data_IF_411467467987
#
_entry.id   IF_411467467987
#
_cell.length_a   1.000
_cell.length_b   1.000
_cell.length_c   1.000
_cell.angle_alpha   90.00
_cell.angle_beta   90.00
_cell.angle_gamma   90.00
#
_symmetry.space_group_name_H-M   'P 1'
#
loop_
_entity.id
_entity.type
_entity.pdbx_description
1 polymer ?
#
# COMPACT_ATOMS: atom_id res chain seq x y z
N UNK A 1 29.38 42.40 -45.01
CA UNK A 1 28.75 41.96 -43.89
C UNK A 1 29.08 40.48 -43.62
N UNK A 2 29.76 40.30 -42.79
CA UNK A 2 30.03 38.98 -42.21
C UNK A 2 28.74 38.15 -41.67
N UNK A 3 28.08 36.95 -41.93
CA UNK A 3 26.66 36.96 -40.99
C UNK A 3 27.81 35.79 -40.43
N UNK A 4 28.51 35.88 -38.82
CA UNK A 4 28.80 34.60 -38.29
C UNK A 4 27.54 34.35 -37.81
N UNK A 5 27.13 32.83 -38.17
CA UNK A 5 26.50 32.20 -37.84
C UNK A 5 26.64 31.30 -36.70
N UNK A 6 25.74 32.48 -35.53
CA UNK A 6 26.50 31.92 -34.17
C UNK A 6 25.37 30.27 -33.93
N UNK A 7 26.29 29.53 -33.77
CA UNK A 7 25.74 28.36 -33.05
C UNK A 7 24.87 28.17 -31.95
N UNK A 8 23.77 28.25 -32.05
CA UNK A 8 23.44 28.27 -30.92
C UNK A 8 23.43 26.73 -29.78
N UNK A 9 24.46 27.21 -28.70
CA UNK A 9 24.42 25.77 -28.10
C UNK A 9 23.43 25.12 -27.41
N UNK A 10 22.67 24.53 -28.64
CA UNK A 10 21.37 23.72 -28.45
C UNK A 10 22.16 22.30 -27.92
N UNK A 11 23.29 22.20 -26.86
CA UNK A 11 23.15 21.33 -25.88
C UNK A 11 21.48 20.73 -25.82
N UNK A 12 21.02 19.90 -26.09
CA UNK A 12 20.16 19.04 -25.63
C UNK A 12 20.90 17.96 -24.72
N UNK A 13 20.22 17.73 -23.93
CA UNK A 13 20.83 16.99 -22.58
C UNK A 13 21.15 15.75 -23.11
N UNK A 14 22.17 15.07 -23.69
CA UNK A 14 22.73 13.88 -24.03
C UNK A 14 22.23 12.82 -23.03
N UNK A 15 21.29 12.60 -23.10
CA UNK A 15 20.91 11.50 -22.74
C UNK A 15 21.79 10.07 -23.09
N UNK A 16 23.15 9.89 -22.18
CA UNK A 16 24.51 9.27 -21.96
C UNK A 16 23.31 7.61 -22.29
N UNK A 17 23.41 6.84 -23.10
CA UNK A 17 23.19 5.19 -23.01
C UNK A 17 23.93 4.66 -21.79
N UNK A 18 24.05 5.17 -20.76
CA UNK A 18 24.63 4.18 -19.63
C UNK A 18 24.02 2.93 -19.72
N UNK A 19 24.98 1.53 -20.09
CA UNK A 19 24.64 0.45 -19.52
C UNK A 19 24.61 -0.48 -20.86
N UNK A 20 25.71 -0.30 -21.91
CA UNK A 20 26.33 -1.70 -22.56
C UNK A 20 27.27 -2.53 -21.25
N UNK A 21 26.80 -3.16 -20.87
CA UNK A 21 27.61 -4.04 -20.31
C UNK A 21 28.77 -4.79 -21.70
N UNK A 22 29.98 -4.66 -20.76
CA UNK A 22 30.99 -5.65 -21.20
C UNK A 22 31.05 -6.69 -21.92
N UNK A 23 30.49 -7.85 -22.50
CA UNK A 23 30.76 -8.91 -23.12
C UNK A 23 31.76 -9.09 -23.40
N UNK A 24 32.67 -10.10 -22.39
CA UNK A 24 34.03 -10.27 -23.16
C UNK A 24 33.99 -11.63 -24.60
N UNK A 25 34.53 -11.14 -25.29
CA UNK A 25 34.43 -11.99 -26.42
C UNK A 25 34.89 -13.67 -26.61
N UNK A 26 34.12 -14.42 -26.75
CA UNK A 26 34.37 -15.64 -27.85
C UNK A 26 33.81 -15.85 -29.07
N UNK A 27 35.15 -16.12 -29.78
CA UNK A 27 34.70 -16.40 -31.33
C UNK A 27 34.75 -17.72 -31.58
N UNK A 28 33.76 -17.86 -32.14
CA UNK A 28 33.66 -18.81 -32.63
C UNK A 28 32.30 -19.48 -33.80
N UNK A 29 32.75 -19.41 -35.47
CA UNK A 29 32.24 -19.81 -36.46
C UNK A 29 31.17 -19.57 -37.15
N UNK A 30 31.18 -19.55 -38.77
CA UNK A 30 30.02 -19.10 -39.78
C UNK A 30 29.25 -20.25 -39.89
N UNK A 31 27.80 -20.44 -39.44
CA UNK A 31 26.90 -21.26 -39.77
C UNK A 31 25.85 -20.43 -40.53
N UNK A 32 26.07 -21.21 -42.27
CA UNK A 32 24.90 -21.22 -43.14
C UNK A 32 23.17 -20.66 -42.99
N UNK A 33 23.19 -19.92 -44.07
CA UNK A 33 21.61 -19.75 -44.74
C UNK A 33 20.78 -20.85 -44.36
N UNK A 34 19.74 -20.46 -43.32
CA UNK A 34 18.01 -21.49 -43.61
C UNK A 34 17.47 -20.14 -43.88
N UNK A 35 16.54 -20.27 -44.68
CA UNK A 35 15.50 -19.30 -45.07
C UNK A 35 14.49 -19.82 -44.16
N UNK A 36 13.26 -18.33 -43.92
CA UNK A 36 12.17 -18.00 -42.90
C UNK A 36 11.16 -19.20 -43.43
N UNK A 37 10.48 -20.04 -41.89
CA UNK A 37 9.21 -20.59 -42.26
C UNK A 37 8.27 -19.82 -41.95
N UNK A 38 6.97 -19.66 -41.97
CA UNK A 38 5.84 -18.82 -41.55
C UNK A 38 5.46 -19.68 -39.97
N UNK A 39 5.53 -18.78 -38.97
CA UNK A 39 5.04 -19.13 -37.27
C UNK A 39 4.15 -18.82 -37.47
N UNK A 40 2.85 -19.71 -37.85
CA UNK A 40 1.66 -19.94 -37.17
C UNK A 40 1.12 -18.95 -35.29
N UNK A 41 0.48 -17.63 -35.44
CA UNK A 41 0.02 -16.84 -34.55
C UNK A 41 -0.84 -17.59 -33.80
N UNK A 42 -0.03 -18.66 -32.84
CA UNK A 42 -1.04 -18.96 -31.82
C UNK A 42 -1.38 -18.08 -30.27
N UNK A 43 -2.20 -17.50 -30.12
CA UNK A 43 -3.18 -16.32 -29.24
C UNK A 43 -3.03 -17.45 -28.17
N UNK A 44 -2.03 -17.42 -27.28
CA UNK A 44 -1.99 -17.64 -25.47
C UNK A 44 -2.58 -17.12 -24.91
N UNK A 45 -3.81 -17.37 -24.67
CA UNK A 45 -4.62 -16.50 -23.19
C UNK A 45 -4.32 -16.39 -22.27
N UNK A 46 -3.72 -15.62 -21.39
CA UNK A 46 -3.00 -16.36 -19.71
C UNK A 46 -4.46 -16.62 -18.98
N UNK A 47 -3.96 -18.05 -18.93
CA UNK A 47 -4.92 -18.75 -17.53
C UNK A 47 -4.52 -18.43 -16.81
N UNK A 48 -5.65 -18.14 -15.66
CA UNK A 48 -5.32 -17.63 -14.31
C UNK A 48 -4.69 -18.63 -13.25
N UNK A 49 -3.38 -18.16 -12.41
CA UNK A 49 -3.17 -19.18 -11.83
C UNK A 49 -4.03 -19.67 -10.61
N UNK A 50 -4.13 -20.99 -10.77
CA UNK A 50 -5.06 -21.87 -9.60
C UNK A 50 -4.18 -21.40 -8.35
N UNK A 51 -4.98 -20.98 -7.05
CA UNK A 51 -4.04 -20.86 -5.59
C UNK A 51 -4.01 -22.18 -5.36
N UNK A 52 -3.38 -23.24 -5.30
CA UNK A 52 -3.13 -24.47 -4.62
C UNK A 52 -3.53 -23.57 -2.93
N UNK A 53 -4.19 -23.99 -2.15
CA UNK A 53 -4.64 -24.35 -0.85
C UNK A 53 -3.40 -25.51 -0.40
N UNK A 54 -2.29 -25.63 0.05
CA UNK A 54 -1.59 -26.63 0.87
C UNK A 54 -2.11 -25.88 2.42
N UNK A 55 -3.74 -26.87 2.43
CA UNK A 55 -4.01 -27.29 3.74
C UNK A 55 -3.21 -28.36 4.72
N UNK A 56 -1.58 -27.73 5.13
CA UNK A 56 -1.23 -28.42 6.10
C UNK A 56 -1.72 -28.54 7.48
N UNK A 57 -2.72 -29.72 7.47
CA UNK A 57 -3.48 -29.99 8.97
C UNK A 57 -2.62 -30.78 9.74
N UNK A 58 -2.19 -30.10 10.73
CA UNK A 58 -1.70 -30.70 11.81
C UNK A 58 -2.39 -30.65 13.40
N UNK A 59 -3.59 -31.94 13.02
CA UNK A 59 -4.52 -31.64 14.04
C UNK A 59 -3.36 -32.26 15.32
N UNK A 60 -3.18 -31.40 16.22
CA UNK A 60 -3.03 -31.64 17.87
C UNK A 60 -4.44 -31.96 18.34
N UNK A 61 -4.42 -33.09 18.72
CA UNK A 61 -5.70 -33.12 19.41
C UNK A 61 -5.65 -33.18 20.84
N UNK A 62 -5.14 -32.33 21.75
CA UNK A 62 -5.30 -32.42 23.04
C UNK A 62 -6.45 -32.51 23.76
N UNK A 63 -7.01 -33.79 23.79
CA UNK A 63 -8.06 -33.66 24.79
C UNK A 63 -7.54 -33.68 25.71
N UNK A 64 -7.05 -32.44 26.98
CA UNK A 64 -7.64 -32.59 28.07
C UNK A 64 -9.07 -31.87 28.38
N UNK A 65 -10.10 -32.68 28.60
CA UNK A 65 -10.99 -32.15 29.40
C UNK A 65 -10.54 -32.00 31.15
N UNK A 66 -10.18 -30.91 30.49
CA UNK A 66 -10.39 -30.17 32.39
C UNK A 66 -11.23 -29.73 32.37
N UNK A 67 -12.59 -29.71 33.33
CA UNK A 67 -13.90 -29.48 34.10
C UNK A 67 -13.51 -27.94 34.60
N UNK A 68 -12.97 -27.21 34.14
CA UNK A 68 -12.42 -26.12 34.93
C UNK A 68 -13.46 -25.12 34.14
N UNK A 69 -14.59 -24.82 34.98
CA UNK A 69 -15.47 -23.32 34.34
C UNK A 69 -14.29 -22.41 34.46
N UNK A 70 -14.67 -21.57 33.20
CA UNK A 70 -13.33 -20.25 33.00
C UNK A 70 -12.72 -19.46 34.31
N UNK A 71 -13.03 -19.19 35.51
CA UNK A 71 -13.34 -19.06 36.61
C UNK A 71 -12.84 -19.74 37.78
N UNK A 72 -12.18 -20.92 37.82
CA UNK A 72 -11.07 -21.45 38.68
C UNK A 72 -12.35 -22.33 39.94
N UNK A 73 -13.59 -21.94 39.50
CA UNK A 73 -14.16 -22.00 41.00
C UNK A 73 -14.41 -23.59 41.12
N UNK A 74 -14.17 -24.52 42.07
CA UNK A 74 -14.38 -26.04 41.87
C UNK A 74 -16.01 -26.04 42.11
N UNK A 75 -16.97 -26.02 41.58
CA UNK A 75 -17.70 -26.73 41.52
C UNK A 75 -18.22 -27.69 42.32
N UNK A 76 -17.35 -28.81 42.35
CA UNK A 76 -17.14 -29.61 43.10
C UNK A 76 -17.31 -29.45 44.84
N UNK A 77 -16.52 -28.73 44.89
CA UNK A 77 -16.39 -28.23 46.25
C UNK A 77 -18.45 -27.51 46.53
N UNK A 78 -18.90 -26.81 46.02
CA UNK A 78 -19.88 -26.17 46.37
C UNK A 78 -20.96 -27.62 46.75
N UNK A 79 -20.78 -28.35 45.69
CA UNK A 79 -21.67 -29.64 46.00
C UNK A 79 -21.91 -30.27 47.04
N UNK A 80 -20.43 -30.28 47.51
CA UNK A 80 -19.95 -30.83 48.82
C UNK A 80 -20.26 -30.36 50.28
N UNK A 81 -21.07 -28.94 50.48
CA UNK A 81 -20.63 -27.86 51.60
C UNK A 81 -22.49 -27.75 51.76
N UNK A 82 -23.67 -28.60 51.45
CA UNK A 82 -24.37 -28.51 52.07
C UNK A 82 -25.99 -29.42 51.39
N UNK A 83 -25.94 -30.26 50.20
CA UNK A 83 -26.86 -30.84 49.72
C UNK A 83 -27.42 -32.41 50.39
N UNK A 84 -26.01 -33.18 50.17
CA UNK A 84 -26.24 -34.61 49.97
C UNK A 84 -26.61 -35.03 51.15
N UNK A 85 -26.22 -34.46 52.55
CA UNK A 85 -26.30 -35.06 53.68
C UNK A 85 -27.23 -34.61 54.75
N UNK A 86 -28.62 -33.04 54.11
CA UNK A 86 -29.34 -32.55 54.88
C UNK A 86 -30.31 -32.95 54.37
N UNK A 87 -30.87 -34.19 53.26
CA UNK A 87 -31.93 -35.08 52.49
C UNK A 87 -32.12 -36.48 53.31
N UNK A 88 -31.11 -36.69 54.62
CA UNK A 88 -31.23 -38.36 55.15
C UNK A 88 -31.52 -38.19 56.32
N UNK A 89 -31.80 -36.89 56.88
CA UNK A 89 -32.21 -36.78 58.72
C UNK A 89 -33.34 -36.41 58.68
N UNK A 90 -34.03 -35.64 57.87
CA UNK A 90 -34.89 -34.94 57.87
C UNK A 90 -36.59 -35.66 57.45
N UNK A 91 -36.02 -36.97 57.56
CA UNK A 91 -37.26 -37.69 56.93
C UNK A 91 -37.63 -38.58 58.11
N UNK A 92 -36.84 -38.74 59.07
CA UNK A 92 -37.22 -39.78 60.83
C UNK A 92 -38.21 -39.05 61.28
N UNK A 93 -38.60 -37.90 61.49
CA UNK A 93 -39.60 -37.26 62.77
C UNK A 93 -40.67 -36.69 62.22
N UNK A 94 -41.22 -37.85 60.76
CA UNK A 94 -42.39 -37.43 60.36
C UNK A 94 -43.51 -38.01 60.37
N UNK A 95 -43.80 -38.54 61.24
CA UNK A 95 -44.59 -39.99 61.63
C UNK A 95 -44.91 -39.58 63.12
N UNK A 96 -46.21 -39.59 63.31
CA UNK A 96 -46.54 -39.46 64.86
C UNK A 96 -46.54 -38.82 66.27
N UNK A 97 -47.27 -37.80 66.56
CA UNK A 97 -48.63 -37.05 67.27
C UNK A 97 -47.86 -36.75 69.05
N UNK A 98 -46.18 -37.18 68.95
CA UNK A 98 -45.61 -37.03 70.39
C UNK A 98 -45.02 -35.68 69.63
N UNK A 99 -45.29 -35.29 71.69
CA UNK A 99 -44.62 -34.12 72.54
C UNK A 99 -43.14 -34.14 71.91
N UNK A 100 -42.73 -32.68 70.79
CA UNK A 100 -41.05 -33.01 71.08
C UNK A 100 -40.45 -32.06 72.44
N UNK A 101 -39.77 -32.81 72.56
CA UNK A 101 -38.74 -32.37 74.06
C UNK A 101 -38.16 -30.80 73.83
N UNK A 102 -38.13 -30.07 74.70
CA UNK A 102 -37.77 -27.89 74.37
C UNK A 102 -36.42 -28.41 73.56
N UNK A 103 -35.79 -29.36 74.60
CA UNK A 103 -34.34 -29.55 74.23
C UNK A 103 -33.94 -29.82 72.96
N UNK A 104 -34.69 -30.26 72.11
CA UNK A 104 -34.85 -30.52 71.22
C UNK A 104 -34.12 -29.60 70.06
N UNK A 105 -35.42 -28.27 70.00
CA UNK A 105 -35.19 -27.28 69.58
C UNK A 105 -33.81 -26.21 69.97
N UNK A 106 -33.37 -25.92 70.92
CA UNK A 106 -32.12 -25.73 70.96
C UNK A 106 -30.81 -25.93 70.61
N UNK A 107 -30.51 -27.21 70.34
CA UNK A 107 -29.43 -27.70 69.30
C UNK A 107 -29.89 -27.89 67.89
N UNK A 108 -31.28 -28.00 67.52
CA UNK A 108 -31.31 -27.51 66.08
C UNK A 108 -31.47 -25.73 65.79
N UNK A 109 -31.92 -24.70 66.70
CA UNK A 109 -31.67 -23.46 66.38
C UNK A 109 -30.31 -23.31 66.38
N UNK A 110 -29.68 -23.75 67.20
CA UNK A 110 -27.85 -23.66 67.80
C UNK A 110 -26.92 -23.81 65.67
N UNK A 111 -27.74 -25.54 65.43
CA UNK A 111 -27.12 -25.71 64.11
C UNK A 111 -27.78 -24.99 63.25
N UNK A 112 -29.11 -24.19 62.91
CA UNK A 112 -29.54 -23.70 62.08
C UNK A 112 -28.65 -22.41 61.98
N UNK A 113 -28.61 -21.58 63.21
CA UNK A 113 -27.83 -20.34 62.76
C UNK A 113 -26.38 -20.27 62.71
N UNK A 114 -25.72 -21.67 62.93
CA UNK A 114 -24.53 -21.75 62.24
C UNK A 114 -24.20 -22.13 60.57
N UNK A 115 -25.09 -22.62 60.13
CA UNK A 115 -25.62 -23.14 58.77
C UNK A 115 -25.88 -21.62 58.28
N UNK A 116 -26.75 -20.81 58.98
CA UNK A 116 -27.29 -19.45 58.16
C UNK A 116 -25.35 -18.82 58.65
N UNK A 117 -24.70 -18.55 59.33
CA UNK A 117 -23.58 -17.73 59.45
C UNK A 117 -22.66 -18.83 58.35
N UNK A 118 -22.50 -19.64 58.03
CA UNK A 118 -21.91 -20.51 56.75
C UNK A 118 -22.23 -20.45 55.82
N UNK A 119 -23.73 -19.82 55.16
CA UNK A 119 -23.79 -19.58 53.76
C UNK A 119 -23.67 -17.90 53.90
N UNK A 120 -24.07 -17.09 55.18
CA UNK A 120 -23.79 -15.95 54.73
C UNK A 120 -22.28 -15.75 54.21
N UNK A 121 -21.50 -15.79 54.78
CA UNK A 121 -20.03 -16.38 54.34
C UNK A 121 -19.74 -16.54 53.24
N UNK A 122 -20.13 -17.86 52.87
CA UNK A 122 -19.93 -18.46 51.71
C UNK A 122 -20.50 -17.19 50.46
N UNK A 123 -21.67 -16.88 50.57
CA UNK A 123 -22.21 -15.85 49.97
C UNK A 123 -21.42 -14.44 50.20
N UNK A 124 -20.93 -13.91 50.92
CA UNK A 124 -19.67 -12.67 51.21
C UNK A 124 -18.46 -13.16 50.49
N UNK A 125 -17.76 -14.47 50.64
CA UNK A 125 -16.85 -14.72 49.41
C UNK A 125 -16.83 -14.62 48.16
N UNK A 126 -18.26 -15.39 47.77
CA UNK A 126 -18.75 -15.50 46.24
C UNK A 126 -18.80 -14.31 45.86
N UNK A 127 -19.69 -13.35 46.39
CA UNK A 127 -19.79 -11.80 46.06
C UNK A 127 -18.28 -10.94 45.54
N UNK A 128 -17.70 -11.24 46.85
CA UNK A 128 -16.02 -10.84 46.59
C UNK A 128 -15.65 -11.32 45.36
N UNK A 129 -15.36 -12.24 45.20
CA UNK A 129 -14.74 -12.89 43.80
C UNK A 129 -15.48 -12.55 42.80
N UNK A 130 -17.02 -12.19 42.56
CA UNK A 130 -17.32 -11.64 41.06
C UNK A 130 -16.62 -10.50 41.19
N UNK A 131 -17.11 -9.42 41.92
CA UNK A 131 -16.55 -8.18 41.83
C UNK A 131 -14.51 -8.15 41.50
N UNK A 132 -14.09 -9.07 42.09
CA UNK A 132 -12.54 -9.27 41.36
C UNK A 132 -12.71 -9.49 40.21
N UNK A 133 -13.49 -10.40 39.61
CA UNK A 133 -13.68 -11.02 38.06
C UNK A 133 -13.62 -9.54 37.28
N UNK A 134 -15.10 -9.29 37.86
CA UNK A 134 -15.31 -7.88 37.19
C UNK A 134 -14.63 -6.40 37.22
N UNK A 135 -13.48 -6.60 38.34
CA UNK A 135 -12.40 -5.42 38.26
C UNK A 135 -11.12 -5.73 37.20
N UNK A 136 -11.20 -6.93 37.50
CA UNK A 136 -10.14 -7.67 36.16
C UNK A 136 -10.20 -7.66 34.79
N UNK A 137 -11.44 -8.14 34.88
CA UNK A 137 -12.19 -8.47 33.72
C UNK A 137 -12.09 -6.49 32.80
N UNK A 138 -12.53 -5.89 33.39
CA UNK A 138 -12.94 -4.39 33.48
C UNK A 138 -11.14 -3.63 32.73
N UNK A 139 -10.88 -4.36 33.77
CA UNK A 139 -9.12 -3.56 33.56
C UNK A 139 -8.28 -4.05 32.02
N UNK A 140 -8.33 -5.31 31.98
CA UNK A 140 -8.04 -6.08 30.81
C UNK A 140 -8.48 -5.55 29.74
N UNK A 141 -10.01 -5.29 29.36
CA UNK A 141 -10.55 -4.67 28.85
C UNK A 141 -10.28 -3.07 28.20
N UNK A 142 -9.98 -2.44 29.37
CA UNK A 142 -9.53 -0.96 28.89
C UNK A 142 -7.62 -1.15 28.52
N UNK A 143 -7.21 -1.99 29.04
CA UNK A 143 -6.23 -1.75 28.55
C UNK A 143 -5.74 -2.56 27.34
N UNK A 144 -6.26 -3.24 26.81
CA UNK A 144 -6.60 -3.47 25.16
C UNK A 144 -7.18 -2.34 24.21
N UNK A 145 -8.41 -1.92 24.89
CA UNK A 145 -8.72 -0.45 23.74
C UNK A 145 -7.75 0.36 23.91
N UNK A 146 -7.09 0.84 25.40
CA UNK A 146 -5.69 1.20 24.76
C UNK A 146 -4.81 1.10 23.56
N UNK A 147 -4.47 0.01 23.73
CA UNK A 147 -3.41 -0.58 23.27
C UNK A 147 -3.99 -0.61 21.42
N UNK A 148 -5.36 -0.66 21.43
CA UNK A 148 -5.79 -0.78 20.23
C UNK A 148 -5.92 0.73 19.66
N UNK A 149 -6.11 2.04 20.51
CA UNK A 149 -6.34 3.04 20.18
C UNK A 149 -5.04 3.59 19.58
N UNK A 150 -3.65 3.54 20.90
CA UNK A 150 -2.61 3.89 20.38
C UNK A 150 -1.86 3.34 18.74
N UNK A 151 -2.45 2.22 18.47
CA UNK A 151 -1.84 0.70 17.80
C UNK A 151 -2.55 2.15 16.25
N UNK A 152 -3.55 2.12 16.28
CA UNK A 152 -4.60 3.06 15.09
C UNK A 152 -3.97 4.44 14.88
N UNK A 153 -3.59 4.94 16.28
CA UNK A 153 -3.32 6.45 16.22
C UNK A 153 -1.41 6.54 15.21
N UNK A 154 -0.78 5.49 15.78
CA UNK A 154 0.68 5.39 15.28
C UNK A 154 0.14 5.23 14.15
N UNK A 155 -1.20 4.56 13.45
CA UNK A 155 -1.10 3.62 11.95
C UNK A 155 -1.36 5.15 11.11
N UNK A 156 -2.02 6.02 11.51
CA UNK A 156 -3.01 6.87 10.99
C UNK A 156 -1.92 8.18 10.71
N UNK A 157 -1.04 8.36 12.06
CA UNK A 157 0.22 8.85 11.62
C UNK A 157 1.41 8.73 10.92
N UNK A 158 1.55 7.39 10.41
CA UNK A 158 2.57 6.96 9.19
C UNK A 158 1.56 6.76 7.89
N UNK A 159 0.45 6.85 8.03
CA UNK A 159 -0.64 6.85 6.95
C UNK A 159 -0.26 8.76 6.05
N UNK A 160 -0.43 9.55 7.15
CA UNK A 160 -0.84 10.70 7.16
C UNK A 160 0.80 11.54 6.22
N UNK A 161 2.01 10.58 6.99
CA UNK A 161 3.51 10.73 6.40
C UNK A 161 3.34 10.25 4.76
N UNK A 162 3.13 9.36 4.64
CA UNK A 162 2.77 8.97 3.46
C UNK A 162 1.93 9.56 2.17
N UNK A 163 0.80 9.98 2.57
CA UNK A 163 0.14 10.90 1.80
C UNK A 163 0.70 11.96 1.57
N UNK A 164 1.45 12.56 2.34
CA UNK A 164 2.13 14.00 2.63
C UNK A 164 3.04 13.72 1.55
N UNK A 165 4.07 12.63 1.47
CA UNK A 165 5.37 12.58 0.36
C UNK A 165 4.26 12.26 -0.76
N UNK A 166 3.14 11.62 -1.12
CA UNK A 166 2.80 11.31 -2.05
C UNK A 166 2.18 12.72 -3.45
N UNK A 167 1.64 13.54 -1.73
CA UNK A 167 1.16 14.73 -2.33
C UNK A 167 1.97 15.70 -3.15
N UNK A 168 3.59 15.55 -2.06
CA UNK A 168 4.44 16.61 -2.57
C UNK A 168 4.96 15.53 -4.05
N UNK A 169 5.59 14.50 -4.28
CA UNK A 169 5.34 13.82 -5.30
C UNK A 169 4.58 13.80 -6.70
N UNK A 170 3.47 14.33 -6.90
CA UNK A 170 2.66 14.82 -7.41
C UNK A 170 2.47 16.49 -7.60
N UNK A 171 2.97 17.00 -6.92
CA UNK A 171 3.36 18.41 -7.36
C UNK A 171 4.82 18.41 -7.63
N UNK A 172 5.81 17.61 -7.68
CA UNK A 172 7.06 17.68 -8.47
C UNK A 172 6.79 17.38 -9.78
N UNK A 173 6.00 16.38 -9.82
CA UNK A 173 5.14 15.72 -11.11
C UNK A 173 5.05 17.09 -11.91
N UNK A 174 3.94 17.69 -11.38
CA UNK A 174 3.35 18.73 -11.98
C UNK A 174 3.77 19.92 -12.80
N UNK A 175 5.06 20.34 -11.45
CA UNK A 175 6.27 21.23 -12.11
C UNK A 175 7.23 20.49 -13.03
N UNK A 176 7.46 19.68 -13.35
CA UNK A 176 8.58 18.72 -13.86
C UNK A 176 7.72 18.74 -15.86
N UNK A 177 6.39 18.36 -16.06
CA UNK A 177 5.36 18.64 -16.61
C UNK A 177 5.20 20.11 -17.48
N UNK A 178 4.98 20.87 -16.44
CA UNK A 178 5.41 22.18 -16.95
C UNK A 178 6.56 22.86 -17.69
N UNK A 179 7.24 22.45 -17.24
CA UNK A 179 8.98 22.56 -17.58
C UNK A 179 9.20 21.81 -19.03
N UNK A 180 8.38 20.52 -19.15
CA UNK A 180 8.49 19.62 -20.25
C UNK A 180 7.45 20.52 -21.26
N UNK A 181 6.16 20.83 -21.00
CA UNK A 181 5.32 21.62 -21.70
C UNK A 181 6.16 22.87 -22.93
N UNK A 182 6.85 23.65 -21.42
CA UNK A 182 7.67 24.88 -22.22
C UNK A 182 8.30 24.22 -23.24
N UNK A 183 9.73 23.51 -22.74
CA UNK A 183 10.74 22.88 -23.14
C UNK A 183 10.19 22.34 -25.22
N UNK A 184 8.92 21.83 -25.07
CA UNK A 184 8.39 20.73 -26.38
C UNK A 184 7.94 22.29 -27.09
N UNK A 185 7.28 23.34 -26.64
CA UNK A 185 6.96 24.11 -27.57
C UNK A 185 8.12 25.01 -28.03
N UNK A 186 9.02 25.54 -27.29
CA UNK A 186 10.16 26.22 -27.48
C UNK A 186 11.28 25.14 -28.74
N UNK A 187 11.09 23.74 -28.47
CA UNK A 187 11.39 23.29 -29.80
C UNK A 187 10.89 23.30 -31.02
N UNK A 188 9.73 23.13 -30.96
CA UNK A 188 8.59 23.37 -31.72
C UNK A 188 8.48 24.60 -32.53
N UNK A 189 8.80 26.00 -32.18
CA UNK A 189 8.55 27.18 -32.87
C UNK A 189 10.26 27.31 -33.04
N UNK A 190 11.44 26.35 -32.69
CA UNK A 190 12.22 26.51 -33.16
C UNK A 190 12.58 25.65 -34.67
N UNK A 191 11.77 24.65 -34.53
CA UNK A 191 11.56 23.63 -35.54
C UNK A 191 10.90 24.06 -36.55
N UNK A 192 9.66 25.17 -36.50
CA UNK A 192 9.70 26.33 -37.71
C UNK A 192 10.08 26.76 -38.11
N UNK A 193 10.88 27.71 -37.38
CA UNK A 193 11.62 28.59 -37.62
C UNK A 193 12.76 27.87 -38.81
N UNK A 194 13.44 26.77 -38.29
CA UNK A 194 14.30 26.31 -39.03
C UNK A 194 13.64 25.59 -40.70
N UNK A 195 12.49 25.61 -40.75
CA UNK A 195 11.62 24.78 -41.45
C UNK A 195 11.38 26.20 -42.73
N UNK A 196 11.33 27.15 -42.26
CA UNK A 196 10.62 28.27 -43.11
C UNK A 196 12.31 28.80 -43.86
N UNK A 197 13.76 28.65 -42.90
CA UNK A 197 14.49 28.86 -43.60
C UNK A 197 15.21 27.98 -44.40
N UNK A 198 14.64 26.41 -44.39
CA UNK A 198 14.55 25.70 -45.55
C UNK A 198 13.99 26.08 -46.84
N UNK A 199 13.22 26.40 -46.77
CA UNK A 199 12.41 26.78 -47.61
C UNK A 199 12.86 27.44 -48.69
N UNK A 200 13.25 28.61 -47.80
CA UNK A 200 13.74 30.37 -48.30
C UNK A 200 14.89 29.83 -48.98
N UNK A 201 15.85 28.80 -48.51
CA UNK A 201 17.20 28.86 -49.23
C UNK A 201 17.01 27.39 -50.46
N UNK A 202 15.77 26.84 -50.12
CA UNK A 202 15.39 25.97 -51.89
C UNK A 202 14.97 26.60 -52.77
N UNK A 203 13.98 27.48 -52.34
CA UNK A 203 13.91 28.94 -53.48
C UNK A 203 14.99 29.26 -53.58
N UNK A 204 16.10 29.79 -53.39
CA UNK A 204 17.32 30.21 -53.61
C UNK A 204 17.94 29.36 -54.91
N UNK A 205 18.31 28.24 -54.27
CA UNK A 205 18.74 27.18 -55.21
C UNK A 205 18.30 26.87 -56.56
N UNK A 206 17.00 26.98 -56.77
CA UNK A 206 15.59 27.10 -57.20
C UNK A 206 15.83 28.00 -58.62
N UNK A 207 15.85 29.39 -58.15
CA UNK A 207 15.90 30.76 -59.28
C UNK A 207 17.10 30.71 -59.06
N UNK A 208 18.63 30.30 -58.62
CA UNK A 208 20.14 29.71 -59.43
C UNK A 208 19.76 29.10 -60.61
N UNK A 209 19.09 27.89 -60.50
CA UNK A 209 19.40 26.79 -61.51
C UNK A 209 18.60 27.25 -62.66
N UNK A 210 17.76 28.64 -62.51
CA UNK A 210 16.83 28.66 -63.89
C UNK A 210 17.88 29.33 -64.58
N UNK A 211 19.27 30.03 -64.59
CA UNK A 211 20.05 30.61 -65.25
C UNK A 211 20.42 29.76 -66.51
N UNK A 212 20.47 30.83 -67.81
CA UNK A 212 21.18 30.08 -68.95
C UNK A 212 21.99 28.80 -69.22
N UNK A 213 22.34 27.98 -69.56
CA UNK A 213 23.40 26.83 -69.60
C UNK A 213 24.79 27.58 -69.82
N UNK A 214 24.83 28.87 -70.34
CA UNK A 214 26.06 29.53 -70.78
C UNK A 214 26.41 30.17 -69.90
N UNK A 215 25.77 30.46 -68.56
CA UNK A 215 26.22 31.19 -67.32
C UNK A 215 26.76 29.90 -66.19
N UNK A 216 28.02 29.92 -65.71
CA UNK A 216 28.41 28.75 -64.75
C UNK A 216 27.48 29.23 -63.37
N UNK A 217 26.84 28.35 -62.94
CA UNK A 217 25.91 28.46 -61.54
C UNK A 217 26.66 27.86 -60.57
N UNK A 218 27.98 27.41 -61.08
CA UNK A 218 28.70 26.43 -59.69
C UNK A 218 30.15 27.20 -59.39
N UNK A 219 29.51 28.62 -58.67
CA UNK A 219 30.15 29.45 -57.76
C UNK A 219 30.36 29.12 -56.14
N UNK A 220 30.71 30.37 -55.62
CA UNK A 220 31.38 29.88 -54.60
C UNK A 220 29.68 29.81 -53.39
N UNK A 221 29.12 31.00 -53.80
CA UNK A 221 27.45 31.19 -53.70
C UNK A 221 26.91 30.17 -53.56
N UNK A 222 26.79 28.62 -55.08
CA UNK A 222 26.20 28.13 -55.06
C UNK A 222 26.75 26.82 -53.71
N UNK A 223 27.73 26.61 -54.15
CA UNK A 223 28.15 25.56 -53.07
C UNK A 223 27.82 26.08 -51.02
N UNK A 224 27.94 27.39 -51.01
CA UNK A 224 27.53 28.22 -49.67
C UNK A 224 26.00 27.49 -49.39
N UNK A 225 25.26 28.03 -50.70
CA UNK A 225 23.92 27.45 -50.38
C UNK A 225 23.39 25.93 -50.10
N UNK A 226 24.00 25.06 -50.91
CA UNK A 226 24.34 23.81 -50.87
C UNK A 226 24.56 23.16 -49.79
N UNK A 227 25.42 23.63 -48.82
CA UNK A 227 26.18 23.66 -47.43
C UNK A 227 25.20 23.89 -46.21
N UNK A 228 24.27 25.11 -46.68
CA UNK A 228 23.55 25.96 -46.17
C UNK A 228 22.36 24.89 -45.82
N UNK A 229 21.71 24.47 -46.88
CA UNK A 229 20.76 23.46 -47.02
C UNK A 229 20.59 22.00 -46.32
N UNK A 230 22.40 21.37 -46.66
CA UNK A 230 22.17 20.09 -45.78
C UNK A 230 22.64 20.79 -44.25
N UNK A 231 22.84 21.62 -43.73
CA UNK A 231 23.05 22.08 -42.43
C UNK A 231 21.57 22.25 -41.92
N UNK A 232 20.61 23.16 -42.71
CA UNK A 232 19.17 23.16 -41.88
C UNK A 232 18.85 21.99 -41.59
N UNK A 233 18.83 21.16 -43.33
CA UNK A 233 18.09 19.53 -43.06
C UNK A 233 18.44 19.08 -41.74
N UNK A 234 19.65 18.68 -41.60
CA UNK A 234 20.28 17.77 -39.96
C UNK A 234 19.66 18.58 -39.42
N UNK A 235 20.00 19.87 -39.02
CA UNK A 235 19.17 20.48 -37.78
C UNK A 235 17.71 20.44 -37.56
N UNK A 236 17.56 20.27 -38.61
CA UNK A 236 15.58 19.64 -38.22
C UNK A 236 15.63 18.33 -37.95
N UNK A 237 16.34 17.61 -38.78
CA UNK A 237 16.24 16.28 -38.07
C UNK A 237 16.71 16.17 -36.30
N UNK A 238 17.73 17.12 -35.86
CA UNK A 238 17.77 17.09 -34.87
C UNK A 238 16.63 17.46 -33.79
N UNK A 239 16.10 18.45 -34.24
CA UNK A 239 15.01 19.58 -33.23
C UNK A 239 14.35 18.22 -33.33
N UNK A 240 13.23 17.68 -34.46
CA UNK A 240 12.51 16.78 -34.79
C UNK A 240 12.68 15.39 -33.80
N UNK A 241 13.82 14.81 -33.79
CA UNK A 241 13.81 13.83 -32.59
C UNK A 241 13.91 14.37 -31.35
N UNK A 242 14.21 15.08 -30.73
CA UNK A 242 14.25 16.20 -29.74
C UNK A 242 13.14 16.50 -29.64
N UNK A 243 11.98 16.73 -30.12
CA UNK A 243 10.41 17.41 -30.26
C UNK A 243 9.45 15.83 -29.75
N UNK A 244 10.16 15.00 -30.46
CA UNK A 244 9.41 13.26 -30.50
C UNK A 244 10.22 12.72 -28.90
N UNK A 245 11.41 13.12 -28.64
CA UNK A 245 12.20 12.29 -27.02
C UNK A 245 10.98 13.58 -26.06
N UNK A 246 11.14 14.42 -26.42
CA UNK A 246 10.21 15.42 -25.31
C UNK A 246 8.52 15.02 -24.88
N UNK A 247 7.76 15.08 -26.18
CA UNK A 247 6.88 14.30 -26.30
C UNK A 247 6.29 12.07 -25.41
N UNK A 248 7.24 12.02 -25.54
CA UNK A 248 7.37 10.58 -25.00
C UNK A 248 7.79 10.50 -23.56
N UNK A 249 8.51 11.67 -23.23
CA UNK A 249 9.01 11.58 -21.86
C UNK A 249 7.67 13.15 -20.87
N UNK A 250 7.11 13.04 -21.89
CA UNK A 250 6.00 14.03 -21.29
C UNK A 250 4.43 12.69 -21.07
N UNK A 251 4.54 12.34 -21.58
CA UNK A 251 3.77 10.77 -21.86
C UNK A 251 4.20 9.78 -20.55
N UNK A 252 5.13 9.91 -20.25
CA UNK A 252 5.85 8.98 -18.73
C UNK A 252 5.47 9.58 -17.97
N UNK A 253 5.75 11.28 -17.98
CA UNK A 253 5.43 11.75 -16.22
C UNK A 253 3.86 11.89 -16.53
N UNK A 254 2.87 12.13 -17.18
CA UNK A 254 1.43 11.99 -17.26
C UNK A 254 0.73 10.56 -16.72
N UNK A 255 1.65 9.19 -16.92
CA UNK A 255 1.03 8.22 -16.48
C UNK A 255 1.58 8.20 -15.01
N UNK A 256 2.81 8.44 -14.65
CA UNK A 256 3.60 8.44 -13.62
C UNK A 256 2.37 9.50 -12.88
N UNK A 257 1.92 10.90 -12.57
CA UNK A 257 1.63 11.38 -12.18
C UNK A 257 0.07 10.78 -12.12
N UNK A 258 -0.42 9.96 -13.12
CA UNK A 258 -1.80 9.45 -12.75
C UNK A 258 -1.80 7.90 -11.56
N UNK A 259 -0.80 7.34 -11.81
CA UNK A 259 -0.25 6.44 -10.75
C UNK A 259 -0.28 7.20 -9.28
N UNK A 260 0.99 8.13 -9.18
CA UNK A 260 0.75 8.62 -7.81
C UNK A 260 -0.30 9.48 -7.06
N UNK A 261 -1.28 10.10 -8.29
CA UNK A 261 -2.92 10.40 -7.68
C UNK A 261 -3.71 9.69 -7.47
N UNK A 262 -4.00 8.28 -8.00
CA UNK A 262 -4.66 7.45 -6.82
C UNK A 262 -4.01 6.59 -6.15
N UNK A 263 -3.12 6.72 -6.00
CA UNK A 263 -2.12 5.73 -4.75
C UNK A 263 -2.77 6.81 -3.10
N UNK A 264 -2.35 8.32 -4.09
CA UNK A 264 -3.29 9.69 -2.69
C UNK A 264 -4.45 9.31 -2.97
N UNK A 265 -5.29 9.06 -3.34
CA UNK A 265 -6.33 8.77 -3.46
C UNK A 265 -6.66 7.79 -2.47
N UNK A 266 -6.11 6.44 -2.39
CA UNK A 266 -6.22 4.97 -1.75
C UNK A 266 -5.95 5.61 -0.48
N UNK A 267 -4.94 6.06 -0.38
CA UNK A 267 -3.90 6.38 1.04
C UNK A 267 -5.01 7.54 1.91
N UNK A 268 -5.71 8.53 1.36
CA UNK A 268 -6.70 9.31 1.76
C UNK A 268 -7.91 8.96 2.36
N UNK A 269 -8.22 7.65 1.18
CA UNK A 269 -9.59 6.96 1.46
C UNK A 269 -9.63 5.89 3.15
N UNK A 270 -8.12 5.31 2.82
CA UNK A 270 -7.63 4.10 4.46
C UNK A 270 -7.29 5.28 5.34
N UNK A 271 -7.11 6.67 5.66
CA UNK A 271 -7.07 7.39 6.86
C UNK A 271 -8.51 7.77 7.14
N UNK A 272 -9.85 7.99 6.26
CA UNK A 272 -10.51 8.19 6.61
C UNK A 272 -10.96 7.22 6.98
N UNK A 273 -11.03 6.15 6.91
CA UNK A 273 -11.81 4.93 7.39
C UNK A 273 -11.29 4.61 8.57
N UNK A 274 -9.76 4.55 8.78
CA UNK A 274 -9.10 4.55 10.18
C UNK A 274 -9.22 5.76 11.26
N UNK A 275 -9.73 6.89 10.71
CA UNK A 275 -10.35 8.04 11.74
C UNK A 275 -11.82 7.77 12.14
N UNK A 276 -12.57 6.98 11.30
CA UNK A 276 -14.06 6.82 11.43
C UNK A 276 -13.81 5.44 12.38
N UNK A 277 -12.81 4.55 12.55
CA UNK A 277 -12.84 3.67 13.39
C UNK A 277 -11.69 4.22 14.89
N UNK A 278 -11.50 5.47 14.63
CA UNK A 278 -10.78 6.06 16.30
C UNK A 278 -12.08 6.16 16.55
N UNK A 279 -12.52 7.43 15.98
CA UNK A 279 -13.96 8.07 16.59
C UNK A 279 -14.76 7.49 17.18
N UNK A 280 -15.23 5.63 16.36
CA UNK A 280 -16.29 4.73 17.06
C UNK A 280 -15.80 4.69 18.18
N UNK A 281 -14.66 3.63 18.41
CA UNK A 281 -13.56 3.11 19.37
C UNK A 281 -13.82 4.38 20.73
N UNK A 282 -13.99 5.17 20.71
CA UNK A 282 -14.00 5.96 21.83
C UNK A 282 -15.40 6.32 22.31
N UNK A 283 -16.35 6.49 21.36
CA UNK A 283 -17.97 6.64 20.96
C UNK A 283 -18.72 5.33 21.92
N UNK A 284 -18.07 4.44 21.55
CA UNK A 284 -18.73 2.82 21.90
C UNK A 284 -18.52 2.44 23.62
N UNK A 285 -17.98 3.32 23.88
CA UNK A 285 -17.74 3.47 26.19
C UNK A 285 -19.15 3.08 26.23
N UNK A 286 -20.51 3.56 25.91
CA UNK A 286 -21.59 3.74 26.43
C UNK A 286 -22.56 2.19 25.86
N UNK A 287 -21.79 1.21 25.45
CA UNK A 287 -22.97 0.52 24.23
C UNK A 287 -22.73 -0.91 24.65
N UNK A 288 -23.14 -1.60 25.71
CA UNK A 288 -22.63 -3.24 26.24
C UNK A 288 -23.40 -4.16 24.87
N UNK A 289 -22.90 -5.54 24.34
CA UNK A 289 -24.27 -5.92 24.51
C UNK A 289 -24.08 -6.36 22.72
N UNK A 290 -23.12 -6.95 22.16
CA UNK A 290 -23.14 -7.64 20.74
C UNK A 290 -21.95 -8.19 20.32
N UNK A 291 -21.16 -9.18 21.06
CA UNK A 291 -19.90 -10.09 20.31
C UNK A 291 -19.85 -10.63 19.27
N UNK A 292 -19.62 -9.57 18.28
CA UNK A 292 -19.60 -10.27 16.85
C UNK A 292 -18.05 -10.43 16.68
N UNK A 293 -18.21 -11.65 16.37
CA UNK A 293 -16.93 -12.70 16.40
C UNK A 293 -15.66 -12.05 15.11
N UNK A 294 -15.33 -11.15 15.01
CA UNK A 294 -14.36 -10.36 14.15
C UNK A 294 -13.45 -11.21 13.73
N UNK A 295 -12.90 -12.35 13.34
CA UNK A 295 -11.75 -12.68 12.61
C UNK A 295 -10.87 -11.52 12.49
N UNK A 296 -9.82 -11.12 13.68
CA UNK A 296 -9.00 -10.16 13.79
C UNK A 296 -7.62 -10.37 12.87
N UNK A 297 -7.11 -9.91 12.30
CA UNK A 297 -6.07 -9.90 11.14
C UNK A 297 -5.07 -9.09 12.70
N UNK A 298 -4.44 -9.61 13.10
CA UNK A 298 -3.74 -9.44 13.99
C UNK A 298 -2.66 -8.15 14.10
N UNK A 299 -2.87 -6.99 15.07
CA UNK A 299 -2.51 -6.00 14.19
C UNK A 299 -0.92 -5.40 13.73
N UNK A 300 -0.01 -6.52 14.33
CA UNK A 300 1.44 -6.70 14.01
C UNK A 300 1.55 -6.49 12.20
N UNK A 301 0.14 -7.29 12.23
CA UNK A 301 0.59 -7.62 9.97
C UNK A 301 0.43 -5.97 9.13
N UNK A 302 -0.15 -5.41 10.27
CA UNK A 302 -1.08 -3.65 9.04
C UNK A 302 0.47 -2.85 9.52
N UNK A 303 1.49 -3.14 10.10
CA UNK A 303 2.52 -2.48 10.47
C UNK A 303 3.79 -2.92 9.18
N UNK A 304 3.91 -3.99 8.62
CA UNK A 304 4.73 -4.66 7.71
C UNK A 304 4.27 -4.17 6.68
N UNK A 305 2.81 -4.27 6.30
CA UNK A 305 2.07 -3.75 5.67
C UNK A 305 2.77 -1.63 4.69
N UNK A 306 2.67 -1.50 5.36
CA UNK A 306 2.99 0.33 5.88
C UNK A 306 4.22 0.31 5.55
N UNK A 307 5.25 -0.74 6.18
CA UNK A 307 6.47 -0.61 5.83
C UNK A 307 7.34 -0.77 4.08
N UNK A 308 6.15 -1.94 3.73
CA UNK A 308 6.31 -2.27 2.36
C UNK A 308 6.01 -1.49 1.29
N UNK A 309 4.98 -0.66 2.08
CA UNK A 309 4.25 0.21 1.03
C UNK A 309 5.12 1.55 0.88
N UNK A 310 5.82 1.93 2.37
CA UNK A 310 6.65 3.04 1.96
C UNK A 310 8.20 3.12 1.20
N UNK A 311 8.25 1.77 1.07
CA UNK A 311 9.71 0.64 0.03
C UNK A 311 9.26 1.46 -1.16
N UNK A 312 7.90 0.68 -1.93
CA UNK A 312 7.53 1.08 -2.79
C UNK A 312 7.66 2.36 -3.31
N UNK A 313 6.61 3.28 -2.83
CA UNK A 313 6.87 5.10 -2.64
C UNK A 313 8.14 5.17 -2.96
N UNK A 314 9.54 4.80 -1.87
CA UNK A 314 10.28 5.21 -2.54
C UNK A 314 11.12 5.31 -3.53
N UNK A 315 11.06 3.61 -3.99
CA UNK A 315 10.97 3.11 -5.02
C UNK A 315 11.21 3.89 -6.35
N UNK A 316 9.60 3.91 -6.40
CA UNK A 316 9.22 5.18 -7.65
C UNK A 316 9.46 6.60 -7.16
N UNK A 317 9.63 7.07 -6.02
CA UNK A 317 10.46 8.29 -6.24
C UNK A 317 11.84 7.99 -7.03
N UNK A 318 12.44 6.74 -6.71
CA UNK A 318 13.78 6.84 -7.24
C UNK A 318 13.77 6.74 -8.98
N UNK A 319 12.51 6.12 -9.17
CA UNK A 319 12.21 6.37 -10.66
C UNK A 319 12.39 7.39 -11.08
N UNK A 320 11.26 7.94 -10.90
CA UNK A 320 10.68 9.17 -11.35
C UNK A 320 11.86 10.67 -10.93
N UNK A 321 12.69 11.04 -10.05
CA UNK A 321 14.26 11.59 -10.42
C UNK A 321 14.81 11.20 -10.98
N UNK A 322 15.20 10.17 -11.61
CA UNK A 322 16.11 9.86 -12.98
C UNK A 322 15.36 10.69 -14.01
N UNK A 323 13.96 10.64 -14.50
CA UNK A 323 13.40 11.42 -15.70
C UNK A 323 13.61 13.05 -15.35
N UNK A 324 13.11 13.45 -14.05
CA UNK A 324 13.38 14.69 -13.63
C UNK A 324 14.64 15.15 -14.29
N UNK A 325 15.73 14.35 -13.59
CA UNK A 325 17.29 14.65 -14.05
C UNK A 325 17.63 15.02 -15.43
N UNK A 326 16.82 14.18 -15.97
CA UNK A 326 17.20 14.32 -17.07
C UNK A 326 16.12 15.57 -18.16
N UNK A 327 15.67 16.48 -17.58
CA UNK A 327 14.63 17.22 -17.75
C UNK A 327 15.18 18.67 -17.25
#
# INVERSE_FOLDING_TARGET
AAYTLHRPDLSCPRTSPAGQARSLGHSRAPRQHRRPRPSLVFVKTPSLPKKRLFLFGTAIHIHMSYMHDSHGVNLRNLQSVGCDEMGATRGKYRNVGGFRPTFDWESESKEEVKLGASIKNVSATLRRQSQEVEAFATTKIKASEDRVAEALRSRMGKLGQVRDLLQGEVLRTDVAMTKMALNHEKTSRQLAKQKLALDLNQRRLLVRETRPPRETTHDEVQASLVAQHRALRANIDSLSRCAATNARDTGKLAADRAGLAADLGDKAAALDVDAGLYATTNATRQVHGAMQKATTTYPHKWLGSSEDEMRRVQARQGGAGRVRGAV
#
